data_IF_283753110580
#
_entry.id   IF_283753110580
#
_cell.length_a   1.000
_cell.length_b   1.000
_cell.length_c   1.000
_cell.angle_alpha   90.00
_cell.angle_beta   90.00
_cell.angle_gamma   90.00
#
_symmetry.space_group_name_H-M   'P 1'
#
loop_
_entity.id
_entity.type
_entity.pdbx_description
1 polymer ?
#
# COMPACT_ATOMS: atom_id res chain seq x y z
N UNK A 1 32.08 41.44 42.96
CA UNK A 1 32.60 42.31 44.09
C UNK A 1 33.18 41.88 44.78
N UNK A 2 34.65 41.91 44.23
CA UNK A 2 35.46 42.63 43.80
C UNK A 2 36.94 41.50 43.09
N UNK A 3 37.33 41.56 41.76
CA UNK A 3 38.53 42.44 41.40
C UNK A 3 39.90 42.17 42.44
N UNK A 4 40.66 42.09 41.09
CA UNK A 4 41.65 42.02 40.17
C UNK A 4 42.81 41.16 40.11
N UNK A 5 43.35 40.81 38.59
CA UNK A 5 44.62 41.05 38.59
C UNK A 5 44.83 40.86 36.95
N UNK A 6 45.25 42.10 36.64
CA UNK A 6 45.57 42.53 35.36
C UNK A 6 47.25 41.69 34.99
N UNK A 7 47.21 41.18 33.82
CA UNK A 7 48.39 42.18 32.73
C UNK A 7 48.89 40.94 31.58
N UNK A 8 47.74 41.16 30.66
CA UNK A 8 48.76 42.38 29.17
C UNK A 8 49.79 40.91 27.97
N UNK A 9 49.94 40.95 27.34
CA UNK A 9 50.52 41.82 26.18
C UNK A 9 51.23 40.10 25.21
N UNK A 10 50.47 40.13 24.28
CA UNK A 10 50.63 40.88 22.84
C UNK A 10 51.20 40.14 21.34
N UNK A 11 50.40 41.03 20.42
CA UNK A 11 50.75 40.67 18.91
C UNK A 11 50.08 39.68 18.05
N UNK A 12 49.00 40.21 17.80
CA UNK A 12 49.22 40.29 16.05
C UNK A 12 49.21 39.37 15.14
N UNK A 13 48.04 38.89 14.23
CA UNK A 13 47.80 38.74 13.04
C UNK A 13 49.01 38.12 12.00
N UNK A 14 48.93 37.15 11.16
CA UNK A 14 48.86 37.11 9.83
C UNK A 14 48.26 36.02 8.84
N UNK A 15 47.22 36.29 8.08
CA UNK A 15 46.39 35.48 7.58
C UNK A 15 47.10 34.94 6.23
N UNK A 16 46.42 33.42 5.56
CA UNK A 16 46.71 33.08 4.30
C UNK A 16 46.41 31.36 4.37
N UNK A 17 44.79 31.05 3.45
CA UNK A 17 44.92 30.88 2.55
C UNK A 17 45.74 29.67 1.80
N UNK A 18 44.30 28.57 1.37
CA UNK A 18 45.30 27.46 0.61
C UNK A 18 44.56 26.12 1.18
N UNK A 19 43.95 25.29 0.21
CA UNK A 19 44.16 23.62 0.81
C UNK A 19 42.72 22.92 0.20
N UNK A 20 42.23 22.92 -0.99
CA UNK A 20 41.74 21.23 -0.93
C UNK A 20 42.36 20.72 -1.39
N UNK A 21 41.90 19.19 -0.50
CA UNK A 21 42.61 18.10 -0.78
C UNK A 21 41.11 17.13 -0.44
N UNK A 22 41.06 16.58 -1.60
CA UNK A 22 39.49 15.04 -1.67
C UNK A 22 40.50 14.18 -0.41
N UNK A 23 39.67 13.38 0.25
CA UNK A 23 39.66 12.14 1.14
C UNK A 23 39.17 11.26 0.31
N UNK A 24 39.66 10.22 -0.60
CA UNK A 24 38.95 8.72 -0.70
C UNK A 24 39.56 7.81 0.51
N UNK A 25 38.55 7.13 0.62
CA UNK A 25 38.01 6.23 1.50
C UNK A 25 37.53 4.73 1.06
N UNK A 26 38.87 4.24 0.16
CA UNK A 26 38.86 3.10 0.36
C UNK A 26 39.41 2.34 1.79
N UNK A 27 38.06 1.21 1.75
CA UNK A 27 38.95 0.11 2.71
C UNK A 27 38.43 -1.21 2.28
N UNK A 28 39.51 -2.14 1.82
CA UNK A 28 38.72 -3.27 2.11
C UNK A 28 38.90 -4.19 2.74
N UNK A 29 37.50 -5.50 2.57
CA UNK A 29 37.91 -6.29 3.86
C UNK A 29 38.11 -7.69 2.87
N UNK A 30 39.42 -8.07 2.29
CA UNK A 30 40.03 -9.48 2.62
C UNK A 30 39.54 -10.40 3.33
N UNK A 31 38.53 -11.15 2.74
CA UNK A 31 39.00 -13.22 3.34
C UNK A 31 39.39 -13.96 2.09
N UNK A 32 40.70 -14.79 2.05
CA UNK A 32 41.06 -15.67 1.19
C UNK A 32 41.08 -16.63 1.79
N UNK A 33 40.05 -17.88 0.97
CA UNK A 33 40.09 -19.38 1.31
C UNK A 33 39.65 -20.66 0.18
N UNK A 34 40.38 -20.79 -0.43
CA UNK A 34 40.77 -21.89 -1.59
C UNK A 34 39.79 -23.35 -1.00
N UNK A 35 39.94 -24.39 -1.73
CA UNK A 35 39.49 -24.52 -2.85
C UNK A 35 39.12 -26.03 -3.48
N UNK A 36 38.32 -26.73 -4.09
CA UNK A 36 38.84 -27.87 -4.80
C UNK A 36 37.27 -28.44 -5.49
N UNK A 37 37.15 -28.58 -6.72
CA UNK A 37 38.06 -29.32 -7.64
C UNK A 37 36.68 -30.74 -7.60
N UNK A 38 36.15 -31.34 -8.41
CA UNK A 38 35.45 -32.17 -9.25
C UNK A 38 34.18 -32.40 -9.82
N UNK A 39 34.19 -32.42 -11.35
CA UNK A 39 33.83 -32.94 -12.72
C UNK A 39 32.41 -32.50 -12.79
N UNK A 40 32.34 -32.31 -14.31
CA UNK A 40 31.40 -32.10 -15.28
C UNK A 40 31.28 -32.99 -16.00
N UNK A 41 30.51 -34.24 -16.29
CA UNK A 41 30.27 -33.63 -18.01
C UNK A 41 28.82 -34.27 -18.65
N UNK A 42 27.92 -34.49 -19.42
CA UNK A 42 28.13 -32.97 -20.75
C UNK A 42 26.94 -32.77 -21.24
N UNK A 43 26.74 -31.44 -21.97
CA UNK A 43 25.93 -30.99 -22.96
C UNK A 43 25.72 -32.14 -23.90
N UNK A 44 23.73 -32.25 -24.24
CA UNK A 44 23.09 -32.84 -25.14
C UNK A 44 22.08 -31.77 -25.64
N UNK A 45 22.48 -31.62 -27.23
CA UNK A 45 21.36 -31.10 -27.99
C UNK A 45 20.40 -31.32 -28.20
N UNK A 46 19.24 -30.82 -28.37
CA UNK A 46 18.09 -31.15 -29.13
C UNK A 46 16.58 -30.47 -28.83
N UNK A 47 17.04 -29.29 -30.01
CA UNK A 47 15.77 -29.23 -31.06
C UNK A 47 14.58 -28.87 -30.86
N UNK A 48 14.33 -27.92 -31.53
CA UNK A 48 12.88 -27.34 -31.72
C UNK A 48 11.54 -26.59 -30.22
N UNK A 49 10.91 -25.34 -30.70
CA UNK A 49 10.56 -24.95 -32.40
C UNK A 49 10.14 -23.55 -31.53
N UNK A 50 10.10 -22.74 -32.71
CA UNK A 50 10.30 -21.21 -32.84
C UNK A 50 8.33 -21.19 -32.70
N UNK A 51 7.95 -20.38 -31.74
CA UNK A 51 6.91 -19.69 -32.06
C UNK A 51 7.11 -18.20 -30.98
N UNK A 52 7.00 -17.23 -32.31
CA UNK A 52 6.83 -15.80 -31.99
C UNK A 52 5.65 -15.34 -31.51
N UNK A 53 5.48 -14.28 -30.55
CA UNK A 53 4.24 -13.85 -30.29
C UNK A 53 4.73 -12.34 -30.11
N UNK A 54 4.19 -11.33 -30.79
CA UNK A 54 4.05 -9.96 -31.00
C UNK A 54 4.04 -9.05 -29.98
N UNK A 55 4.44 -7.87 -29.63
CA UNK A 55 4.60 -7.00 -29.22
C UNK A 55 3.71 -6.27 -29.28
N UNK A 56 2.36 -5.97 -28.54
CA UNK A 56 1.39 -4.72 -29.11
C UNK A 56 1.81 -3.40 -28.53
N UNK A 57 1.88 -2.33 -28.69
CA UNK A 57 2.47 -1.35 -28.65
C UNK A 57 1.08 -0.58 -27.86
N UNK A 58 1.52 0.72 -27.22
CA UNK A 58 0.89 1.38 -26.36
C UNK A 58 0.25 2.29 -27.47
N UNK A 59 -1.52 2.31 -27.08
CA UNK A 59 -1.85 2.84 -27.91
C UNK A 59 -2.93 4.50 -26.69
N UNK A 60 -2.76 5.52 -26.99
CA UNK A 60 -3.23 6.87 -26.10
C UNK A 60 -4.56 6.81 -26.66
N UNK A 61 -4.90 7.23 -25.31
CA UNK A 61 -6.51 8.35 -25.43
C UNK A 61 -7.60 8.05 -26.49
N UNK A 62 -8.75 7.65 -26.10
CA UNK A 62 -9.62 8.22 -27.02
C UNK A 62 -11.10 8.73 -25.91
N UNK A 63 -11.45 9.81 -25.09
CA UNK A 63 -12.67 10.58 -25.21
C UNK A 63 -13.99 9.96 -25.76
N UNK A 64 -15.13 9.15 -24.73
CA UNK A 64 -16.03 9.23 -24.57
C UNK A 64 -16.84 10.50 -24.93
N UNK A 65 -17.48 10.49 -26.15
CA UNK A 65 -18.60 11.70 -25.84
C UNK A 65 -19.64 11.03 -25.49
N UNK A 66 -20.42 11.83 -24.55
CA UNK A 66 -21.82 11.74 -23.69
C UNK A 66 -22.96 12.00 -24.65
N UNK A 67 -24.13 11.78 -25.01
CA UNK A 67 -24.92 11.49 -25.41
C UNK A 67 -25.83 12.75 -24.64
N UNK A 68 -26.51 13.72 -25.38
CA UNK A 68 -27.42 14.65 -24.48
C UNK A 68 -28.62 13.79 -24.88
N UNK A 69 -29.59 13.54 -23.51
CA UNK A 69 -30.90 13.33 -23.61
C UNK A 69 -31.46 14.32 -23.24
N UNK A 70 -32.83 14.46 -24.40
CA UNK A 70 -33.46 15.79 -23.72
C UNK A 70 -34.82 15.57 -22.80
N UNK A 71 -34.48 16.88 -22.01
CA UNK A 71 -36.03 17.19 -21.55
C UNK A 71 -37.52 16.76 -21.88
N UNK A 72 -38.25 15.92 -21.60
CA UNK A 72 -39.45 15.82 -21.85
C UNK A 72 -40.03 17.26 -21.26
N UNK A 73 -41.30 18.07 -21.73
CA UNK A 73 -42.09 19.32 -21.09
C UNK A 73 -43.13 18.39 -20.17
N UNK A 74 -43.97 19.60 -19.13
CA UNK A 74 -44.65 19.02 -17.81
C UNK A 74 -45.89 19.20 -19.20
N UNK A 75 -47.11 18.44 -18.45
CA UNK A 75 -48.43 18.92 -18.24
C UNK A 75 -48.88 19.39 -17.04
N UNK A 76 -50.37 20.36 -16.84
CA UNK A 76 -50.69 20.72 -15.89
C UNK A 76 -51.93 20.29 -16.19
N UNK A 77 -52.73 20.18 -14.97
CA UNK A 77 -54.54 19.75 -14.58
C UNK A 77 -54.66 18.64 -13.75
N UNK A 78 -54.48 19.28 -12.54
CA UNK A 78 -55.94 19.31 -11.75
C UNK A 78 -56.87 17.66 -11.60
N UNK A 79 -56.80 16.86 -10.56
CA UNK A 79 -58.33 17.30 -9.75
C UNK A 79 -57.52 15.92 -8.57
N UNK A 80 -58.35 16.72 -7.67
CA UNK A 80 -58.36 16.36 -6.08
C UNK A 80 -59.43 15.06 -5.67
N UNK A 81 -58.64 13.72 -5.56
CA UNK A 81 -59.32 12.75 -4.58
C UNK A 81 -58.21 12.15 -3.51
N UNK A 82 -59.14 12.73 -2.51
CA UNK A 82 -58.70 12.24 -1.36
C UNK A 82 -58.74 10.66 -0.61
N UNK A 83 -57.56 9.61 -0.25
CA UNK A 83 -57.59 8.68 0.16
C UNK A 83 -56.38 8.55 1.34
N UNK A 84 -56.97 8.31 2.13
CA UNK A 84 -55.91 8.23 3.54
C UNK A 84 -54.96 7.31 3.33
N UNK A 85 -53.51 7.00 3.31
CA UNK A 85 -53.22 5.94 3.61
C UNK A 85 -51.59 6.22 4.34
N UNK A 86 -50.89 5.58 5.66
CA UNK A 86 -50.45 6.13 6.87
C UNK A 86 -49.22 6.57 6.55
N UNK A 87 -49.30 6.98 7.93
CA UNK A 87 -47.98 7.88 8.56
C UNK A 87 -46.60 7.44 8.29
N UNK A 88 -46.05 7.75 7.20
CA UNK A 88 -44.58 7.24 7.89
C UNK A 88 -44.16 7.53 8.94
N UNK A 89 -44.12 6.29 9.56
CA UNK A 89 -42.64 6.64 10.72
C UNK A 89 -41.52 7.43 9.93
N UNK A 90 -41.13 8.41 9.84
CA UNK A 90 -40.20 8.90 9.52
C UNK A 90 -39.20 8.50 10.49
N UNK A 91 -38.68 7.29 10.07
CA UNK A 91 -37.23 6.67 10.55
C UNK A 91 -36.24 8.00 11.08
N UNK A 92 -35.74 8.36 11.99
CA UNK A 92 -34.94 8.93 12.65
C UNK A 92 -34.06 9.39 11.77
N UNK A 93 -33.91 10.45 10.90
CA UNK A 93 -32.79 11.10 10.06
C UNK A 93 -31.74 11.34 10.78
N UNK A 94 -31.08 9.88 10.95
CA UNK A 94 -30.35 10.31 11.87
C UNK A 94 -29.00 11.19 11.54
N UNK A 95 -29.11 12.30 12.26
CA UNK A 95 -28.45 13.58 11.88
C UNK A 95 -26.83 12.82 12.31
N UNK A 96 -26.32 12.18 11.48
CA UNK A 96 -24.81 12.18 11.36
C UNK A 96 -24.53 13.99 11.24
N UNK A 97 -24.87 14.86 12.12
CA UNK A 97 -24.08 16.12 12.32
C UNK A 97 -22.35 15.80 12.70
N UNK A 98 -22.37 16.28 11.30
CA UNK A 98 -20.58 15.99 11.09
C UNK A 98 -19.21 15.74 12.45
N UNK A 99 -19.90 14.52 12.25
CA UNK A 99 -18.68 13.55 12.89
C UNK A 99 -17.10 14.01 13.11
N UNK A 100 -16.73 15.23 14.44
CA UNK A 100 -15.72 15.51 14.37
C UNK A 100 -14.77 14.80 15.15
N UNK A 101 -14.47 13.02 14.72
CA UNK A 101 -13.76 11.75 14.85
C UNK A 101 -12.21 12.48 14.83
N UNK A 102 -11.53 11.52 15.81
CA UNK A 102 -10.15 11.71 16.16
C UNK A 102 -9.45 11.30 14.75
N UNK A 103 -9.97 10.39 13.55
CA UNK A 103 -9.42 10.24 12.52
C UNK A 103 -9.87 11.49 11.79
N UNK A 104 -10.75 12.42 11.50
CA UNK A 104 -11.48 13.60 10.66
C UNK A 104 -10.44 14.45 11.04
N UNK A 105 -10.03 14.68 11.94
CA UNK A 105 -9.28 15.71 12.62
C UNK A 105 -7.82 15.51 12.27
N UNK A 106 -7.33 13.99 12.53
CA UNK A 106 -5.97 13.67 11.84
C UNK A 106 -6.05 13.65 10.44
N UNK A 107 -7.07 13.59 9.87
CA UNK A 107 -6.76 13.56 8.28
C UNK A 107 -6.99 15.03 7.18
N UNK A 108 -7.79 15.96 8.74
CA UNK A 108 -7.21 17.17 8.03
C UNK A 108 -5.72 17.86 8.67
N UNK A 109 -5.50 17.62 9.63
CA UNK A 109 -3.93 17.34 10.00
C UNK A 109 -3.16 17.33 8.82
N UNK A 110 -3.17 15.80 7.96
CA UNK A 110 -2.40 15.09 7.18
C UNK A 110 -2.54 16.07 6.39
N UNK A 111 -3.93 16.59 5.56
CA UNK A 111 -3.86 17.07 4.53
C UNK A 111 -3.35 18.78 4.89
N UNK A 112 -3.45 19.21 5.74
CA UNK A 112 -2.89 20.54 5.84
C UNK A 112 -1.00 20.18 5.87
N UNK A 113 -0.22 19.18 6.50
CA UNK A 113 1.41 19.07 6.42
C UNK A 113 1.66 18.62 5.21
N UNK A 114 0.69 18.12 3.95
CA UNK A 114 1.04 17.81 2.39
C UNK A 114 0.80 19.57 1.60
N UNK A 115 -0.22 20.01 2.55
CA UNK A 115 0.22 21.66 2.16
C UNK A 115 1.31 22.55 2.20
N UNK A 116 1.71 22.61 3.30
CA UNK A 116 2.48 23.39 3.57
C UNK A 116 4.46 22.39 3.75
N UNK A 117 4.32 21.83 3.43
CA UNK A 117 5.82 20.68 3.39
C UNK A 117 6.15 20.12 1.98
N UNK A 118 4.92 19.77 1.37
CA UNK A 118 4.68 19.26 0.22
C UNK A 118 4.63 17.44 0.77
N UNK A 119 3.82 16.79 -0.72
CA UNK A 119 3.34 15.55 -0.49
C UNK A 119 4.56 14.70 0.40
N UNK A 120 5.66 14.65 -0.68
CA UNK A 120 6.57 13.76 -0.46
C UNK A 120 7.16 13.73 0.89
N UNK A 121 7.32 15.10 1.86
CA UNK A 121 8.04 15.07 3.09
C UNK A 121 7.00 14.66 4.04
N UNK A 122 5.45 15.32 3.95
CA UNK A 122 4.34 15.14 4.69
C UNK A 122 4.22 13.84 4.90
N UNK A 123 4.11 13.16 3.73
CA UNK A 123 3.93 11.47 3.70
C UNK A 123 4.92 10.61 4.11
N UNK A 124 6.23 10.75 3.73
CA UNK A 124 7.70 10.26 4.85
C UNK A 124 7.15 10.26 6.35
N UNK A 125 6.79 11.86 6.87
CA UNK A 125 6.83 11.79 8.19
C UNK A 125 5.97 11.31 8.83
N UNK A 126 4.39 11.42 8.09
CA UNK A 126 3.41 10.51 8.54
C UNK A 126 3.56 9.19 8.79
N UNK A 127 4.28 8.38 7.98
CA UNK A 127 4.55 7.18 8.03
C UNK A 127 5.27 6.45 8.43
N UNK A 128 6.61 7.10 9.40
CA UNK A 128 7.75 7.09 10.10
C UNK A 128 7.56 6.30 11.34
N UNK A 129 6.76 6.72 12.05
CA UNK A 129 6.67 6.18 13.18
C UNK A 129 6.01 4.71 13.23
N UNK A 130 4.80 5.02 12.32
CA UNK A 130 3.06 3.96 12.23
C UNK A 130 4.08 2.67 11.54
N UNK A 131 5.23 2.80 10.56
CA UNK A 131 5.71 1.56 9.85
C UNK A 131 7.02 0.85 10.68
N UNK A 132 7.83 1.97 11.54
CA UNK A 132 8.32 1.21 12.74
C UNK A 132 7.85 -0.09 13.09
N UNK A 133 7.08 0.54 13.56
CA UNK A 133 5.84 -0.13 14.62
C UNK A 133 5.30 -1.10 13.77
N UNK A 134 4.64 -1.44 13.04
CA UNK A 134 4.11 -2.54 11.76
C UNK A 134 5.08 -3.31 11.85
N UNK A 135 6.71 -2.92 11.71
CA UNK A 135 7.50 -3.94 10.51
C UNK A 135 7.89 -4.74 12.11
N UNK A 136 8.44 -4.00 13.18
CA UNK A 136 8.47 -5.14 14.37
C UNK A 136 7.54 -6.03 14.45
N UNK A 137 6.46 -5.40 14.44
CA UNK A 137 5.54 -6.10 14.88
C UNK A 137 5.09 -7.77 13.76
N UNK A 138 5.48 -7.45 12.75
CA UNK A 138 5.89 -8.40 11.55
C UNK A 138 7.13 -9.21 11.74
N UNK A 139 7.91 -8.88 12.10
CA UNK A 139 9.11 -9.62 12.47
C UNK A 139 8.86 -10.20 13.82
N UNK A 140 8.13 -10.39 14.60
CA UNK A 140 7.88 -10.89 15.81
C UNK A 140 8.61 -9.99 17.18
N UNK A 141 9.45 -9.07 17.26
CA UNK A 141 9.99 -8.60 18.01
C UNK A 141 9.48 -7.02 18.46
N UNK A 142 7.98 -6.89 18.62
CA UNK A 142 7.39 -6.03 18.40
C UNK A 142 6.14 -5.78 19.39
N UNK A 143 5.96 -4.96 20.75
CA UNK A 143 4.93 -4.48 20.93
C UNK A 143 3.53 -4.35 20.00
N UNK A 144 2.57 -4.79 20.43
CA UNK A 144 1.27 -4.28 19.33
C UNK A 144 1.12 -2.92 18.97
N UNK A 145 0.98 -2.48 17.98
CA UNK A 145 0.67 -0.82 17.60
C UNK A 145 -0.17 0.13 18.51
N UNK A 146 0.00 0.73 19.04
CA UNK A 146 -0.98 1.67 19.77
C UNK A 146 -2.38 1.96 18.82
N UNK A 147 -3.17 2.73 19.55
CA UNK A 147 -4.30 3.09 18.97
C UNK A 147 -3.81 4.24 17.71
N UNK A 148 -3.00 4.82 18.14
CA UNK A 148 -2.41 6.18 17.58
C UNK A 148 -2.06 6.02 16.31
N UNK A 149 -1.19 4.80 16.49
CA UNK A 149 -0.48 4.47 15.09
C UNK A 149 -1.40 3.85 14.11
N UNK A 150 -2.67 3.03 14.65
CA UNK A 150 -3.45 2.15 14.42
C UNK A 150 -4.14 3.10 13.54
N UNK A 151 -4.69 4.48 13.56
CA UNK A 151 -5.65 5.59 13.43
C UNK A 151 -4.83 6.02 12.08
N UNK A 152 -3.44 6.38 12.76
CA UNK A 152 -2.70 7.61 11.40
C UNK A 152 -2.59 6.17 10.45
N UNK A 153 -2.11 4.79 10.57
CA UNK A 153 -2.44 4.38 9.01
C UNK A 153 -3.50 3.80 8.85
N UNK A 154 -4.74 4.12 9.27
CA UNK A 154 -6.24 3.89 9.11
C UNK A 154 -6.39 5.54 7.99
N UNK A 155 -5.93 6.19 8.46
CA UNK A 155 -5.89 7.57 8.10
C UNK A 155 -5.25 8.08 6.54
N UNK A 156 -3.40 7.30 6.75
CA UNK A 156 -2.91 7.42 5.92
C UNK A 156 -3.48 6.63 4.51
N UNK A 157 -3.88 5.38 4.76
CA UNK A 157 -4.23 4.73 3.89
C UNK A 157 -5.59 5.26 2.83
N UNK A 158 -6.77 6.00 3.77
CA UNK A 158 -7.57 7.08 3.42
C UNK A 158 -7.43 8.07 2.24
N UNK A 159 -6.62 8.68 2.54
CA UNK A 159 -5.93 9.86 2.10
C UNK A 159 -4.93 9.67 1.11
N UNK A 160 -4.07 8.36 0.81
CA UNK A 160 -2.98 8.20 0.27
C UNK A 160 -3.22 6.43 -0.20
N UNK A 161 -3.20 6.32 -1.06
CA UNK A 161 -3.01 4.94 -1.78
C UNK A 161 -1.72 4.21 -1.50
N UNK A 162 -0.51 4.99 -1.74
CA UNK A 162 0.76 4.65 -2.01
C UNK A 162 1.28 4.30 -0.41
N UNK A 163 0.32 4.71 0.39
CA UNK A 163 0.85 4.06 2.21
C UNK A 163 0.18 2.46 2.35
N UNK A 164 -1.29 2.32 1.54
CA UNK A 164 -1.77 1.07 1.42
C UNK A 164 -1.18 0.18 1.03
N UNK A 165 -0.04 0.54 -0.06
CA UNK A 165 0.57 -0.35 -1.12
C UNK A 165 1.16 -0.50 -0.53
N UNK A 166 2.54 0.22 0.14
CA UNK A 166 3.37 -0.19 0.76
C UNK A 166 2.65 -1.26 1.82
N UNK A 167 2.17 -1.06 2.82
CA UNK A 167 1.99 -2.39 3.44
C UNK A 167 1.43 -3.63 3.09
N UNK A 168 0.97 -3.56 2.00
CA UNK A 168 0.66 -4.92 0.79
C UNK A 168 2.22 -5.43 0.91
N UNK A 169 2.99 -4.68 0.06
CA UNK A 169 4.29 -5.08 -0.22
C UNK A 169 4.94 -5.55 0.82
N UNK A 170 4.82 -4.80 2.28
CA UNK A 170 5.38 -5.30 3.31
C UNK A 170 4.97 -6.69 3.98
N UNK A 171 4.06 -7.37 3.12
CA UNK A 171 3.17 -8.65 3.80
C UNK A 171 3.62 -9.99 2.59
N UNK A 172 3.48 -9.19 1.10
CA UNK A 172 3.19 -10.24 0.05
C UNK A 172 4.97 -10.45 -0.57
N UNK A 173 5.70 -9.42 0.10
CA UNK A 173 7.68 -9.18 -0.52
C UNK A 173 8.25 -10.50 0.59
N UNK A 174 9.13 -11.23 0.12
CA UNK A 174 9.76 -12.54 0.65
C UNK A 174 10.30 -11.86 2.17
N UNK A 175 10.62 -12.14 2.94
CA UNK A 175 11.11 -11.68 3.96
C UNK A 175 12.71 -11.30 3.96
N UNK A 176 13.13 -9.85 4.67
CA UNK A 176 13.97 -8.74 4.44
C UNK A 176 13.94 -8.00 2.51
N UNK A 177 13.12 -8.24 2.06
CA UNK A 177 12.89 -7.53 1.26
C UNK A 177 12.16 -6.26 1.23
N UNK A 178 11.79 -6.03 1.74
CA UNK A 178 10.64 -4.52 2.19
C UNK A 178 11.74 -4.60 3.85
N UNK A 179 12.06 -3.28 3.45
CA UNK A 179 12.32 -2.76 5.31
C UNK A 179 11.35 -1.79 4.85
N UNK A 180 11.54 -0.81 6.54
CA UNK A 180 11.10 0.20 6.61
C UNK A 180 11.50 1.43 5.65
N UNK A 181 12.39 1.65 5.21
CA UNK A 181 12.98 2.49 3.96
C UNK A 181 12.34 2.51 2.97
N UNK A 182 12.23 1.44 2.26
CA UNK A 182 11.67 1.01 1.13
C UNK A 182 9.98 1.31 1.42
N UNK A 183 9.33 1.04 2.38
CA UNK A 183 8.31 1.16 2.53
C UNK A 183 8.00 2.74 2.77
N UNK A 184 8.53 3.87 3.38
CA UNK A 184 8.33 5.25 2.96
C UNK A 184 8.85 5.64 2.38
N UNK A 185 9.97 5.21 1.19
CA UNK A 185 10.16 5.65 -0.27
C UNK A 185 8.49 5.06 -1.28
N UNK A 186 7.81 3.95 -0.88
CA UNK A 186 6.80 3.75 -1.70
C UNK A 186 6.06 4.78 -1.54
N UNK A 187 5.68 5.06 -0.30
CA UNK A 187 4.39 5.63 0.59
C UNK A 187 4.47 7.18 -0.17
N UNK A 188 5.97 7.84 0.29
CA UNK A 188 5.78 9.28 0.04
C UNK A 188 6.42 9.86 -1.80
N UNK A 189 7.07 8.81 -2.54
CA UNK A 189 7.64 8.93 -3.62
C UNK A 189 6.97 8.02 -4.45
N UNK A 190 6.14 7.41 -4.62
CA UNK A 190 5.16 6.16 -5.37
C UNK A 190 5.81 5.92 -6.89
N UNK A 191 6.11 7.52 -7.74
CA UNK A 191 5.99 8.13 -9.10
C UNK A 191 7.57 8.16 -9.03
N UNK A 192 8.58 8.19 -8.18
CA UNK A 192 10.19 7.57 -8.95
C UNK A 192 9.75 6.53 -9.54
N UNK A 193 10.68 6.49 -10.88
CA UNK A 193 10.86 5.47 -11.36
C UNK A 193 11.91 4.49 -10.70
N UNK A 194 12.70 4.52 -9.86
CA UNK A 194 13.06 3.58 -8.83
C UNK A 194 12.35 2.78 -8.09
N UNK A 195 11.69 3.67 -7.62
CA UNK A 195 10.40 3.25 -6.51
C UNK A 195 9.19 2.56 -7.29
N UNK A 196 8.76 2.89 -8.53
CA UNK A 196 8.16 1.96 -8.69
C UNK A 196 8.47 0.72 -9.47
N UNK A 197 9.64 1.08 -10.35
CA UNK A 197 9.91 -0.25 -10.57
C UNK A 197 10.64 -1.53 -9.94
N UNK A 198 10.97 -0.78 -8.25
CA UNK A 198 11.44 -1.89 -7.49
C UNK A 198 9.60 -2.76 -6.63
N UNK A 199 8.81 -1.35 -6.74
CA UNK A 199 7.38 -1.96 -6.38
C UNK A 199 7.05 -3.14 -7.41
N UNK A 200 7.18 -2.82 -8.19
CA UNK A 200 6.37 -3.56 -9.83
C UNK A 200 7.10 -5.16 -9.56
N UNK A 201 8.60 -4.84 -9.27
CA UNK A 201 9.40 -6.35 -9.25
C UNK A 201 8.82 -6.85 -8.44
N UNK A 202 8.79 -6.76 -7.16
CA UNK A 202 8.50 -7.58 -5.65
C UNK A 202 6.86 -7.86 -5.69
N UNK A 203 5.95 -7.30 -6.57
CA UNK A 203 4.89 -7.85 -6.31
C UNK A 203 4.77 -8.70 -7.85
N UNK A 204 5.31 -8.41 -8.78
CA UNK A 204 5.51 -9.82 -9.92
C UNK A 204 5.74 -10.96 -9.30
N UNK A 205 7.17 -10.89 -8.58
CA UNK A 205 8.02 -11.60 -8.20
C UNK A 205 7.08 -12.86 -6.88
N UNK A 206 5.96 -11.95 -6.09
CA UNK A 206 5.42 -12.35 -5.18
C UNK A 206 4.51 -13.15 -5.87
N UNK A 207 3.54 -12.58 -7.18
CA UNK A 207 2.76 -13.36 -7.51
C UNK A 207 2.85 -14.53 -9.10
N UNK A 208 4.17 -14.16 -9.36
CA UNK A 208 4.30 -15.08 -10.68
C UNK A 208 5.32 -16.78 -9.96
N UNK A 209 6.32 -16.79 -8.85
CA UNK A 209 6.60 -17.34 -8.47
C UNK A 209 6.26 -18.41 -7.66
N UNK A 210 6.07 -19.73 -8.50
CA UNK A 210 5.32 -20.56 -8.03
C UNK A 210 6.27 -21.25 -6.72
N UNK A 211 7.56 -20.93 -6.68
CA UNK A 211 8.46 -21.16 -5.22
C UNK A 211 8.45 -20.33 -4.23
N UNK A 212 8.35 -18.79 -4.60
CA UNK A 212 8.33 -17.73 -3.24
C UNK A 212 6.82 -18.56 -2.66
N UNK A 213 7.77 -18.84 -1.50
CA UNK A 213 7.08 -19.42 -0.27
C UNK A 213 6.36 -18.10 0.57
N UNK A 214 5.08 -17.77 0.62
CA UNK A 214 4.70 -16.73 1.14
C UNK A 214 4.97 -17.17 2.70
N UNK A 215 5.35 -16.28 3.64
CA UNK A 215 5.58 -15.80 5.34
C UNK A 215 4.07 -16.21 5.77
N UNK A 216 3.14 -17.26 5.60
CA UNK A 216 2.36 -16.80 6.50
C UNK A 216 1.93 -16.51 8.07
N UNK A 217 2.97 -16.66 8.94
CA UNK A 217 2.90 -16.26 9.86
C UNK A 217 3.02 -14.34 9.83
N UNK A 218 3.92 -14.43 8.90
CA UNK A 218 3.91 -12.60 8.51
C UNK A 218 2.40 -12.02 8.01
N UNK A 219 1.67 -12.70 7.28
CA UNK A 219 0.54 -12.24 6.51
C UNK A 219 -0.67 -12.22 7.81
N UNK A 220 -0.94 -13.54 8.42
CA UNK A 220 -1.84 -13.63 9.53
C UNK A 220 -1.61 -12.35 10.66
N UNK A 221 -0.20 -11.69 10.91
CA UNK A 221 0.28 -11.34 12.09
C UNK A 221 -0.22 -9.92 11.42
N UNK A 222 -0.29 -9.64 9.92
CA UNK A 222 -0.39 -8.06 8.74
C UNK A 222 -1.94 -8.14 8.95
N UNK A 223 -2.99 -9.37 8.72
CA UNK A 223 -3.63 -9.40 8.90
C UNK A 223 -4.92 -8.66 10.27
N UNK A 224 -4.16 -9.34 11.41
CA UNK A 224 -4.77 -8.92 12.32
C UNK A 224 -4.98 -7.66 13.40
N UNK A 225 -3.67 -6.95 12.64
CA UNK A 225 -3.61 -5.61 13.07
C UNK A 225 -4.20 -4.64 11.89
N UNK A 226 -4.84 -5.38 10.51
CA UNK A 226 -5.80 -4.84 9.81
C UNK A 226 -7.10 -5.05 10.52
N UNK A 227 -7.31 -5.86 10.84
CA UNK A 227 -8.43 -6.01 11.94
C UNK A 227 -8.58 -4.79 13.18
N UNK A 228 -7.90 -5.13 13.75
CA UNK A 228 -7.45 -4.01 14.78
C UNK A 228 -7.85 -3.03 14.55
N UNK A 229 -7.24 -2.12 13.44
CA UNK A 229 -7.26 -0.97 12.97
C UNK A 229 -8.86 -1.14 12.40
N UNK A 230 -9.49 -1.60 11.77
CA UNK A 230 -10.74 -1.30 11.28
C UNK A 230 -11.94 -1.67 12.59
N UNK A 231 -11.34 -2.02 14.03
CA UNK A 231 -11.96 -1.93 15.04
C UNK A 231 -11.89 -0.88 15.43
N UNK A 232 -10.73 0.03 15.29
CA UNK A 232 -9.94 1.13 15.92
C UNK A 232 -10.30 2.43 15.04
N UNK A 233 -11.40 2.38 14.19
CA UNK A 233 -11.40 3.76 13.63
C UNK A 233 -13.03 3.43 13.06
N UNK A 234 -13.96 4.49 12.35
CA UNK A 234 -15.13 4.72 12.04
C UNK A 234 -15.23 5.16 10.84
N UNK A 235 -16.68 4.98 10.30
CA UNK A 235 -16.77 5.15 8.88
C UNK A 235 -15.56 5.02 7.74
N UNK A 236 -15.59 5.76 6.90
CA UNK A 236 -14.61 5.83 5.44
C UNK A 236 -13.39 5.08 5.95
N UNK A 237 -12.52 5.42 7.16
CA UNK A 237 -11.30 4.60 7.65
C UNK A 237 -11.36 2.98 7.39
N UNK A 238 -12.66 2.67 7.63
CA UNK A 238 -12.22 1.08 8.12
C UNK A 238 -12.45 0.46 6.66
N UNK A 239 -12.34 1.24 5.27
CA UNK A 239 -12.48 0.87 4.36
C UNK A 239 -11.19 -0.19 4.19
N UNK A 240 -10.19 0.87 3.58
CA UNK A 240 -9.12 0.24 3.68
C UNK A 240 -8.21 -0.74 4.20
N UNK A 241 -8.72 -0.33 5.61
CA UNK A 241 -7.86 -1.82 6.11
C UNK A 241 -9.10 -3.24 6.02
N UNK A 242 -10.14 -3.30 6.25
CA UNK A 242 -10.86 -4.31 5.65
C UNK A 242 -10.47 -4.81 4.09
N UNK A 243 -10.32 -4.03 3.30
CA UNK A 243 -10.14 -4.28 1.98
C UNK A 243 -8.50 -5.20 1.64
N UNK A 244 -7.49 -4.93 2.15
CA UNK A 244 -6.46 -5.26 2.39
C UNK A 244 -6.26 -6.63 3.38
N UNK A 245 -7.17 -6.43 4.23
CA UNK A 245 -7.38 -7.83 5.11
C UNK A 245 -7.78 -9.04 4.01
N UNK A 246 -8.68 -8.76 3.17
CA UNK A 246 -9.22 -9.58 2.49
C UNK A 246 -8.46 -9.85 1.52
N UNK A 247 -7.78 -9.00 0.72
CA UNK A 247 -6.54 -8.89 -0.28
C UNK A 247 -5.64 -10.34 0.02
N UNK A 248 -4.55 -9.79 1.17
CA UNK A 248 -3.58 -10.68 1.77
C UNK A 248 -4.56 -12.22 2.44
N UNK A 249 -5.89 -12.35 2.35
CA UNK A 249 -6.48 -13.44 2.84
C UNK A 249 -6.65 -14.21 1.24
N UNK A 250 -6.95 -13.36 0.36
CA UNK A 250 -7.38 -13.88 -1.06
C UNK A 250 -5.57 -15.07 -1.59
N UNK A 251 -4.67 -13.74 -1.27
CA UNK A 251 -3.61 -13.79 -1.64
C UNK A 251 -2.96 -15.55 -1.13
N UNK A 252 -3.71 -15.78 0.93
CA UNK A 252 -3.41 -16.91 1.19
C UNK A 252 -4.41 -18.35 0.56
N UNK A 253 -5.01 -18.23 -0.30
CA UNK A 253 -6.31 -18.85 0.01
C UNK A 253 -7.01 -19.04 0.74
N UNK A 254 -7.47 -18.32 1.91
CA UNK A 254 -8.29 -18.31 2.66
C UNK A 254 -9.66 -17.86 2.31
N UNK A 255 -11.20 -19.19 2.84
CA UNK A 255 -12.32 -18.57 2.85
C UNK A 255 -12.78 -16.85 3.09
N UNK A 256 -11.86 -16.56 4.23
CA UNK A 256 -12.38 -15.55 5.00
C UNK A 256 -12.19 -13.89 4.11
N UNK A 257 -11.50 -14.22 2.97
CA UNK A 257 -11.29 -13.32 1.75
C UNK A 257 -12.68 -12.48 1.41
N UNK A 258 -13.34 -13.15 0.72
CA UNK A 258 -14.83 -12.59 0.62
C UNK A 258 -15.33 -12.16 1.79
N UNK A 259 -15.42 -11.97 2.90
CA UNK A 259 -16.48 -11.79 4.22
C UNK A 259 -15.48 -10.03 4.22
N UNK A 260 -14.34 -10.61 4.22
CA UNK A 260 -13.75 -9.02 4.37
C UNK A 260 -13.98 -7.89 3.05
N UNK A 261 -13.63 -8.46 2.24
CA UNK A 261 -13.94 -7.87 0.53
C UNK A 261 -15.87 -7.10 0.30
N UNK A 262 -16.44 -7.86 1.10
CA UNK A 262 -18.10 -7.55 1.00
C UNK A 262 -17.74 -6.70 1.81
N UNK A 263 -17.65 -6.48 3.28
CA UNK A 263 -17.58 -5.85 4.65
C UNK A 263 -17.10 -4.29 3.92
N UNK A 264 -15.55 -4.54 2.94
CA UNK A 264 -15.15 -3.25 2.45
C UNK A 264 -15.87 -2.21 1.49
N UNK A 265 -16.44 -3.17 0.82
CA UNK A 265 -17.86 -2.49 -0.49
C UNK A 265 -19.17 -2.42 -0.04
N UNK A 266 -19.72 -2.96 1.19
CA UNK A 266 -20.74 -2.38 2.11
C UNK A 266 -20.48 -1.28 2.89
N UNK A 267 -19.44 -0.37 2.94
CA UNK A 267 -18.99 0.74 3.10
C UNK A 267 -18.43 1.90 1.95
N UNK A 268 -18.05 1.51 0.96
CA UNK A 268 -17.13 2.00 -0.18
C UNK A 268 -17.62 1.09 -1.28
N UNK A 269 -18.56 0.91 -2.18
CA UNK A 269 -18.69 0.67 -3.64
C UNK A 269 -17.57 0.65 -4.41
N UNK A 270 -16.94 1.89 -4.04
CA UNK A 270 -16.35 2.36 -5.16
C UNK A 270 -14.70 1.80 -4.48
N UNK A 271 -14.46 0.83 -3.58
CA UNK A 271 -13.82 0.41 -3.29
C UNK A 271 -12.90 -0.94 -4.15
N UNK A 272 -11.64 -0.27 -5.26
CA UNK A 272 -11.12 -1.12 -6.29
C UNK A 272 -10.93 -2.38 -5.74
N UNK A 273 -9.82 -2.09 -4.56
CA UNK A 273 -8.74 -3.61 -4.06
C UNK A 273 -9.74 -4.27 -3.81
N UNK A 274 -11.08 -4.01 -3.08
CA UNK A 274 -12.38 -5.02 -2.70
C UNK A 274 -12.26 -5.31 -3.70
N UNK A 275 -13.03 -4.76 -4.93
CA UNK A 275 -13.72 -5.41 -6.08
C UNK A 275 -12.87 -6.20 -6.61
N UNK A 276 -11.39 -5.90 -7.14
CA UNK A 276 -10.66 -7.04 -7.35
C UNK A 276 -10.67 -8.18 -6.67
N UNK A 277 -10.59 -8.44 -5.48
CA UNK A 277 -10.64 -9.56 -4.82
C UNK A 277 -11.76 -10.28 -4.96
N UNK A 278 -13.39 -9.74 -5.03
CA UNK A 278 -14.49 -10.22 -5.57
C UNK A 278 -14.03 -11.25 -7.15
N UNK A 279 -14.19 -10.42 -7.76
CA UNK A 279 -13.42 -10.69 -8.73
C UNK A 279 -12.49 -11.80 -8.97
N UNK A 280 -11.82 -11.36 -8.51
CA UNK A 280 -10.24 -12.69 -8.63
C UNK A 280 -11.20 -14.03 -8.23
N UNK A 281 -11.73 -14.11 -6.97
CA UNK A 281 -12.25 -14.80 -6.14
C UNK A 281 -13.36 -15.58 -7.36
N UNK A 282 -14.15 -14.55 -8.09
CA UNK A 282 -15.19 -15.76 -8.56
C UNK A 282 -14.63 -16.34 -9.62
N UNK A 283 -13.50 -15.97 -10.37
CA UNK A 283 -12.79 -16.35 -11.67
C UNK A 283 -11.77 -17.28 -11.49
N UNK A 284 -11.57 -18.27 -9.79
CA UNK A 284 -10.64 -19.01 -9.15
C UNK A 284 -8.93 -18.22 -9.89
N UNK A 285 -8.74 -16.98 -9.68
CA UNK A 285 -7.83 -16.28 -10.14
C UNK A 285 -6.91 -16.07 -8.95
N UNK A 286 -5.73 -16.57 -8.27
CA UNK A 286 -4.78 -16.60 -7.49
C UNK A 286 -3.57 -16.24 -8.01
N UNK A 287 -2.56 -16.09 -7.08
CA UNK A 287 -1.02 -16.12 -6.76
C UNK A 287 -0.53 -17.40 -7.15
N UNK A 288 0.45 -17.60 -8.13
CA UNK A 288 1.26 -19.01 -8.65
C UNK A 288 1.19 -20.30 -7.45
N UNK A 289 1.60 -19.47 -6.25
CA UNK A 289 2.34 -19.83 -5.00
C UNK A 289 0.54 -20.39 -4.35
N UNK A 290 -0.55 -20.36 -4.24
CA UNK A 290 -1.43 -20.10 -3.97
C UNK A 290 -2.39 -21.62 -3.71
N UNK A 291 -1.14 -22.48 -4.39
CA UNK A 291 -1.78 -24.02 -4.49
C UNK A 291 -3.42 -23.93 -5.27
N UNK A 292 -4.22 -23.05 -5.71
CA UNK A 292 -5.69 -23.61 -6.26
C UNK A 292 -5.50 -22.78 -7.85
N UNK A 293 -4.49 -23.32 -8.67
CA UNK A 293 -4.43 -23.31 -9.94
C UNK A 293 -5.68 -24.12 -10.47
N UNK A 294 -7.38 -23.78 -10.52
CA UNK A 294 -8.16 -24.31 -10.59
C UNK A 294 -8.29 -23.87 -11.68
N UNK A 295 -7.29 -24.17 -13.14
CA UNK A 295 -7.74 -24.11 -14.27
C UNK A 295 -8.90 -24.79 -14.73
N UNK A 296 -10.15 -23.79 -14.97
CA UNK A 296 -11.26 -24.41 -15.63
C UNK A 296 -10.64 -25.14 -17.22
N UNK A 297 -11.18 -26.07 -17.10
CA UNK A 297 -10.69 -27.06 -18.28
C UNK A 297 -12.37 -26.43 -18.98
N UNK A 298 -11.78 -25.68 -20.39
CA UNK A 298 -13.11 -25.73 -20.89
C UNK A 298 -13.87 -26.78 -21.19
N UNK A 299 -15.44 -26.91 -20.73
CA UNK A 299 -15.86 -28.27 -21.46
C UNK A 299 -15.42 -28.55 -22.69
N UNK A 300 -15.09 -29.43 -22.98
CA UNK A 300 -14.54 -30.14 -24.33
C UNK A 300 -15.64 -30.00 -25.06
N UNK A 301 -16.05 -28.71 -26.17
CA UNK A 301 -17.61 -29.87 -26.90
C UNK A 301 -16.84 -30.41 -28.08
N UNK A 302 -18.34 -31.79 -27.81
CA UNK A 302 -17.59 -32.88 -29.50
C UNK A 302 -17.61 -34.19 -28.52
#
# INVERSE_FOLDING_TARGET
MDSNTVTLDGRDTHVGAGGLEDEEFEDAVQFGGTANHGDAPPCDEGSSASAGIVAVDGGVGQCLKKPSLKKPEKPKGRDAQETGEPKELRRPRDKETGENTRCETLARCFRKQRREHGIAQADAAWVEQPFAVWMRRLDGDGSCPSTQDLEALAVGMAEALAIRDALIVSLVAGRGQCDKRRMVAFASRPHDPRNARSMYRLLRSAFEDEHAALDRRRCHAGVAMMRDMADAVAGRFKVQPLAVAGYILWWMGEAKALEYALRALGLDQGCTLAAIVCSALEQGIGPANSGKRQIRSRPSSE
#
